data_IF_462915939408
#
_entry.id   IF_462915939408
#
_cell.length_a   1.000
_cell.length_b   1.000
_cell.length_c   1.000
_cell.angle_alpha   90.00
_cell.angle_beta   90.00
_cell.angle_gamma   90.00
#
_symmetry.space_group_name_H-M   'P 1'
#
loop_
_entity.id
_entity.type
_entity.pdbx_description
1 polymer ?
#
# COMPACT_ATOMS: atom_id res chain seq x y z
N UNK A 1 7.40 -0.82 -7.07
CA UNK A 1 7.29 -2.43 -7.15
C UNK A 1 5.46 -1.85 -7.99
N UNK A 2 5.63 -3.22 -8.62
CA UNK A 2 3.89 -3.54 -9.28
C UNK A 2 3.43 -4.26 -7.78
N UNK A 3 1.92 -3.69 -8.01
CA UNK A 3 0.39 -4.32 -7.12
C UNK A 3 0.78 -5.95 -7.00
N UNK A 4 1.14 -6.30 -8.13
CA UNK A 4 1.41 -7.97 -8.00
C UNK A 4 2.51 -8.84 -7.25
N UNK A 5 3.62 -7.74 -6.97
CA UNK A 5 4.91 -8.36 -6.03
C UNK A 5 4.74 -7.58 -4.64
N UNK A 6 3.42 -6.63 -4.71
CA UNK A 6 3.12 -5.91 -3.27
C UNK A 6 2.00 -7.45 -3.10
N UNK A 7 1.17 -7.94 -3.22
CA UNK A 7 -0.01 -9.17 -2.86
C UNK A 7 0.86 -10.49 -2.49
N UNK A 8 1.84 -10.58 -3.47
CA UNK A 8 2.70 -11.75 -2.96
C UNK A 8 3.74 -11.66 -1.50
N UNK A 9 4.25 -10.53 -1.66
CA UNK A 9 4.85 -10.33 -0.41
C UNK A 9 3.89 -10.06 0.87
N UNK A 10 2.87 -9.61 0.55
CA UNK A 10 1.94 -9.75 2.18
C UNK A 10 1.19 -11.23 1.91
N UNK A 11 0.91 -12.13 1.54
CA UNK A 11 0.80 -13.38 1.18
C UNK A 11 1.69 -14.39 1.91
N UNK A 12 3.06 -13.79 1.37
CA UNK A 12 4.05 -14.18 1.98
C UNK A 12 4.47 -14.61 3.74
N UNK A 13 4.33 -13.12 4.16
CA UNK A 13 4.14 -12.75 5.45
C UNK A 13 3.30 -13.22 6.62
N UNK A 14 1.80 -13.13 6.14
CA UNK A 14 0.58 -14.09 6.31
C UNK A 14 0.93 -15.04 6.69
N UNK A 15 1.14 -16.14 5.83
CA UNK A 15 1.65 -17.32 5.90
C UNK A 15 2.74 -17.70 7.18
N UNK A 16 3.66 -16.91 6.97
CA UNK A 16 4.61 -16.85 8.16
C UNK A 16 4.25 -16.31 9.56
N UNK A 17 3.07 -15.37 9.66
CA UNK A 17 2.77 -14.96 11.00
C UNK A 17 1.58 -15.98 11.21
N UNK A 18 1.04 -17.04 10.51
CA UNK A 18 -0.06 -17.92 10.84
C UNK A 18 0.42 -18.68 11.60
N UNK A 19 1.78 -19.15 11.30
CA UNK A 19 2.70 -20.21 12.08
C UNK A 19 3.33 -20.24 13.45
N UNK A 20 3.34 -18.86 13.54
CA UNK A 20 4.00 -18.59 14.88
C UNK A 20 3.62 -19.16 16.26
N UNK A 21 2.24 -19.24 16.61
CA UNK A 21 2.23 -20.03 17.82
C UNK A 21 2.07 -21.46 17.45
N UNK A 22 2.18 -22.20 16.21
CA UNK A 22 2.34 -23.81 15.90
C UNK A 22 4.11 -23.74 16.15
N UNK A 23 4.68 -22.72 15.47
CA UNK A 23 6.01 -22.92 15.86
C UNK A 23 6.63 -22.75 17.05
N UNK A 24 5.79 -21.78 18.28
CA UNK A 24 6.13 -22.03 19.39
C UNK A 24 5.56 -23.24 20.30
N UNK A 25 4.70 -24.01 19.87
CA UNK A 25 4.72 -25.06 20.28
C UNK A 25 5.27 -26.03 20.16
N UNK A 26 5.89 -25.97 18.89
CA UNK A 26 7.07 -27.64 18.71
C UNK A 26 8.17 -27.00 19.33
N UNK A 27 8.53 -25.34 19.52
CA UNK A 27 9.92 -25.33 19.89
C UNK A 27 10.08 -25.86 21.51
N UNK A 28 8.73 -25.74 22.10
CA UNK A 28 9.07 -26.34 23.69
C UNK A 28 8.65 -27.56 23.79
N UNK A 29 7.95 -28.12 22.51
CA UNK A 29 7.93 -29.59 22.74
C UNK A 29 9.61 -29.92 22.55
N UNK A 30 10.65 -29.52 21.64
CA UNK A 30 11.60 -29.95 21.41
C UNK A 30 12.44 -29.75 22.77
N UNK A 31 12.39 -28.66 22.88
CA UNK A 31 13.23 -28.71 24.49
C UNK A 31 12.63 -29.43 25.27
N UNK A 32 11.37 -29.40 25.63
CA UNK A 32 10.77 -30.78 26.77
C UNK A 32 11.69 -32.37 26.26
N UNK A 33 11.55 -32.98 24.72
CA UNK A 33 12.15 -33.96 24.82
C UNK A 33 13.66 -33.66 24.21
N UNK A 34 14.53 -32.59 24.67
CA UNK A 34 15.51 -32.78 24.30
C UNK A 34 15.94 -33.56 22.82
N UNK A 35 15.01 -33.04 21.65
CA UNK A 35 15.13 -32.58 20.20
C UNK A 35 16.01 -31.32 19.94
N UNK A 36 17.26 -31.62 20.13
CA UNK A 36 17.88 -30.46 19.33
C UNK A 36 18.23 -30.47 18.18
N UNK A 37 18.08 -31.33 17.43
CA UNK A 37 18.68 -31.14 15.71
C UNK A 37 17.30 -30.82 15.38
N UNK A 38 16.16 -30.92 15.54
CA UNK A 38 14.63 -30.50 15.79
C UNK A 38 14.87 -28.96 15.43
N UNK A 39 15.10 -28.83 16.86
CA UNK A 39 15.06 -27.66 17.53
C UNK A 39 15.84 -26.42 16.88
N UNK A 40 17.12 -27.02 16.15
CA UNK A 40 17.77 -26.36 15.46
C UNK A 40 17.55 -26.16 14.19
N UNK A 41 17.07 -26.96 13.58
CA UNK A 41 16.22 -26.78 12.02
C UNK A 41 15.01 -26.37 12.06
N UNK A 42 14.09 -26.06 12.83
CA UNK A 42 13.23 -24.74 13.24
C UNK A 42 13.73 -23.79 13.23
N UNK A 43 14.87 -23.54 14.24
CA UNK A 43 15.41 -22.35 14.10
C UNK A 43 16.45 -21.63 13.51
N UNK A 44 16.69 -22.35 12.10
CA UNK A 44 17.38 -22.01 11.31
C UNK A 44 16.43 -21.59 10.20
N UNK A 45 15.14 -22.20 9.82
CA UNK A 45 13.80 -21.40 8.84
C UNK A 45 13.47 -20.64 9.82
N UNK A 46 13.20 -20.65 11.05
CA UNK A 46 13.18 -19.11 11.22
C UNK A 46 13.77 -17.79 11.19
N UNK A 47 14.99 -17.89 11.53
CA UNK A 47 16.19 -16.98 10.67
C UNK A 47 15.92 -16.45 9.69
N UNK A 48 16.33 -17.54 9.07
CA UNK A 48 15.95 -16.93 7.38
C UNK A 48 14.85 -16.29 6.93
N UNK A 49 13.28 -16.94 7.56
CA UNK A 49 12.04 -15.61 7.40
C UNK A 49 12.53 -14.58 7.91
N UNK A 50 13.08 -14.17 8.73
CA UNK A 50 12.97 -12.91 9.73
C UNK A 50 14.06 -12.07 9.33
N UNK A 51 15.29 -12.52 8.85
CA UNK A 51 16.64 -12.16 8.07
C UNK A 51 16.30 -11.30 6.75
N UNK A 52 14.99 -11.83 6.30
CA UNK A 52 14.49 -11.78 5.00
C UNK A 52 13.28 -10.59 5.11
N UNK A 53 12.71 -10.31 6.20
CA UNK A 53 11.81 -9.25 6.67
C UNK A 53 12.61 -7.99 7.78
N UNK A 54 14.15 -8.20 7.78
CA UNK A 54 14.63 -7.08 8.05
C UNK A 54 14.77 -6.85 9.85
N UNK A 55 14.23 -8.13 10.34
CA UNK A 55 13.92 -8.55 12.01
C UNK A 55 15.15 -9.39 12.62
N UNK A 56 16.51 -8.01 12.51
CA UNK A 56 17.72 -8.28 12.90
C UNK A 56 17.73 -9.01 14.43
N UNK A 57 17.08 -8.13 15.15
CA UNK A 57 16.95 -8.80 16.69
C UNK A 57 16.62 -10.38 17.06
N UNK A 58 15.46 -10.75 15.72
CA UNK A 58 15.06 -11.99 16.08
C UNK A 58 16.12 -13.50 15.66
N UNK A 59 16.89 -12.80 14.47
CA UNK A 59 17.69 -13.30 13.69
C UNK A 59 18.63 -13.80 14.06
N UNK A 60 19.20 -12.34 15.19
CA UNK A 60 20.51 -12.43 16.21
C UNK A 60 20.29 -13.72 17.06
N UNK A 61 19.36 -13.43 17.69
CA UNK A 61 18.59 -14.63 18.73
C UNK A 61 18.60 -16.18 18.48
N UNK A 62 17.84 -15.91 17.62
CA UNK A 62 17.83 -17.63 16.96
C UNK A 62 19.02 -17.75 16.77
N UNK A 63 19.90 -17.16 16.22
CA UNK A 63 21.90 -17.53 16.05
C UNK A 63 22.72 -18.19 17.46
N UNK A 64 22.24 -17.26 18.65
CA UNK A 64 22.60 -17.33 19.81
C UNK A 64 22.05 -18.57 20.10
N UNK A 65 20.52 -18.73 20.16
CA UNK A 65 20.26 -20.03 20.58
C UNK A 65 21.02 -21.17 19.62
N UNK A 66 21.10 -21.42 18.53
CA UNK A 66 21.33 -22.45 18.10
C UNK A 66 22.85 -22.65 18.46
N UNK A 67 23.54 -21.96 18.79
CA UNK A 67 25.15 -21.82 19.24
C UNK A 67 25.08 -22.54 20.79
N UNK A 68 23.93 -22.00 21.54
CA UNK A 68 23.96 -22.86 22.81
C UNK A 68 23.97 -23.93 22.73
N UNK A 69 22.64 -24.62 21.53
CA UNK A 69 22.45 -25.99 21.52
C UNK A 69 23.37 -26.74 21.11
N UNK A 70 23.95 -26.27 20.04
CA UNK A 70 25.69 -26.77 19.68
C UNK A 70 26.76 -26.90 20.66
N UNK A 71 26.80 -25.95 21.65
CA UNK A 71 27.93 -26.58 22.73
C UNK A 71 27.55 -27.54 24.30
N UNK A 72 26.37 -28.07 23.86
CA UNK A 72 25.49 -28.72 24.37
C UNK A 72 25.32 -28.35 26.05
N UNK A 73 25.30 -27.21 25.87
CA UNK A 73 24.83 -26.30 27.50
C UNK A 73 23.50 -26.74 27.34
N UNK A 74 23.16 -26.74 28.71
CA UNK A 74 21.71 -26.87 29.61
C UNK A 74 20.82 -25.45 29.49
N UNK A 75 21.36 -24.46 28.99
CA UNK A 75 20.98 -23.13 29.25
C UNK A 75 20.22 -22.82 28.18
N UNK A 76 19.47 -24.02 27.38
CA UNK A 76 18.90 -23.89 26.26
C UNK A 76 17.29 -23.69 26.71
N UNK A 77 16.77 -24.45 27.90
CA UNK A 77 15.51 -23.66 28.77
C UNK A 77 15.25 -22.35 28.86
N UNK A 78 16.49 -21.94 29.31
CA UNK A 78 17.08 -20.68 29.96
C UNK A 78 16.90 -19.37 28.95
N UNK A 79 17.16 -19.75 27.96
CA UNK A 79 17.61 -18.74 26.50
C UNK A 79 16.38 -19.00 25.72
N UNK A 80 15.43 -19.62 25.66
CA UNK A 80 14.22 -20.14 24.90
C UNK A 80 13.12 -19.08 25.11
N UNK A 81 13.20 -18.59 25.99
CA UNK A 81 12.06 -18.10 27.30
C UNK A 81 12.01 -16.59 26.28
N UNK A 82 13.34 -15.49 26.11
CA UNK A 82 13.76 -14.60 25.93
C UNK A 82 13.23 -15.10 24.35
N UNK A 83 13.60 -15.71 23.41
CA UNK A 83 13.53 -16.15 22.06
C UNK A 83 12.14 -15.92 21.71
N UNK A 84 10.65 -16.79 22.49
CA UNK A 84 9.48 -16.96 22.24
C UNK A 84 8.89 -15.49 22.30
N UNK A 85 9.35 -14.91 23.51
CA UNK A 85 8.76 -13.32 23.59
C UNK A 85 9.15 -12.68 22.54
N UNK A 86 10.49 -12.57 22.44
CA UNK A 86 10.44 -11.69 20.98
C UNK A 86 9.89 -11.90 19.82
N UNK A 87 10.06 -13.61 19.77
CA UNK A 87 9.34 -14.09 18.21
C UNK A 87 7.72 -13.59 18.39
N UNK A 88 7.01 -13.65 19.73
CA UNK A 88 5.87 -13.30 19.27
C UNK A 88 5.29 -12.09 19.15
N UNK A 89 6.66 -10.99 19.94
CA UNK A 89 6.18 -9.56 19.74
C UNK A 89 6.36 -9.01 18.06
N UNK A 90 7.70 -9.83 17.45
CA UNK A 90 7.74 -9.60 16.50
C UNK A 90 6.82 -9.52 15.37
N UNK A 91 5.97 -11.09 15.77
CA UNK A 91 4.65 -11.17 14.96
C UNK A 91 3.67 -10.07 15.18
N UNK A 92 3.56 -9.56 16.28
CA UNK A 92 2.52 -8.87 16.60
C UNK A 92 3.41 -7.62 15.50
N UNK A 93 3.97 -7.08 15.98
CA UNK A 93 4.49 -5.42 15.51
C UNK A 93 4.39 -5.59 14.01
N UNK A 94 4.92 -6.88 13.02
CA UNK A 94 4.48 -7.27 12.10
C UNK A 94 3.04 -7.11 11.44
N UNK A 95 2.07 -7.92 12.10
CA UNK A 95 0.76 -7.75 11.64
C UNK A 95 0.53 -6.23 11.51
N UNK A 96 0.78 -5.45 13.04
CA UNK A 96 0.41 -4.45 12.77
C UNK A 96 0.73 -3.28 11.48
N UNK A 97 1.94 -3.33 11.63
CA UNK A 97 2.58 -2.23 10.24
C UNK A 97 1.85 -2.78 8.97
N UNK A 98 1.16 -4.30 8.81
CA UNK A 98 1.00 -4.43 7.43
C UNK A 98 -0.67 -4.17 7.64
N UNK A 99 -1.42 -4.29 8.83
CA UNK A 99 -2.57 -3.75 8.54
C UNK A 99 -2.83 -2.16 8.59
N UNK A 100 -1.76 -1.47 8.96
CA UNK A 100 -1.50 -0.03 8.74
C UNK A 100 -1.26 0.39 7.49
N UNK A 101 -0.35 -0.23 6.43
CA UNK A 101 0.20 -0.01 5.24
C UNK A 101 -1.39 -0.83 4.77
N UNK A 102 -2.01 -1.71 4.89
CA UNK A 102 -3.78 -2.07 3.93
C UNK A 102 -4.43 -0.96 4.03
N UNK A 103 -4.80 -0.34 5.68
CA UNK A 103 -5.71 0.87 5.60
C UNK A 103 -4.92 2.10 5.02
N UNK A 104 -3.89 1.96 5.05
CA UNK A 104 -3.64 3.67 4.29
C UNK A 104 -3.82 3.26 2.48
N UNK A 105 -3.20 2.57 2.21
CA UNK A 105 -3.72 2.09 0.23
C UNK A 105 -5.08 2.07 0.00
N UNK A 106 -6.46 2.03 0.57
CA UNK A 106 -7.66 1.88 1.09
C UNK A 106 -7.93 3.30 0.75
N UNK A 107 -6.97 4.14 1.80
CA UNK A 107 -7.89 5.30 2.17
C UNK A 107 -7.70 6.55 0.77
N UNK A 108 -5.69 5.72 0.23
CA UNK A 108 -5.64 6.40 -1.10
C UNK A 108 -6.89 6.03 -2.19
N UNK A 109 -6.58 4.91 -2.37
CA UNK A 109 -7.85 4.41 -3.88
C UNK A 109 -9.10 5.02 -3.42
N UNK A 110 -9.85 5.36 -2.25
CA UNK A 110 -11.33 6.17 -1.92
C UNK A 110 -10.67 7.98 -2.18
N UNK A 111 -9.51 8.36 -1.74
CA UNK A 111 -9.43 9.55 -1.70
C UNK A 111 -9.08 10.25 -3.32
N UNK A 112 -8.51 8.99 -4.11
CA UNK A 112 -8.68 9.02 -5.53
C UNK A 112 -9.60 9.26 -6.76
N UNK A 113 -10.71 8.05 -5.82
CA UNK A 113 -11.92 8.02 -6.65
C UNK A 113 -13.04 8.94 -6.03
N UNK A 114 -12.73 9.78 -5.12
CA UNK A 114 -13.82 11.15 -4.93
C UNK A 114 -12.90 12.27 -5.43
N UNK A 115 -12.19 12.36 -5.66
CA UNK A 115 -11.50 13.24 -6.61
C UNK A 115 -11.94 13.08 -7.86
N UNK A 116 -11.72 12.05 -8.25
CA UNK A 116 -12.40 11.56 -9.54
C UNK A 116 -13.75 11.92 -10.07
N UNK A 117 -14.79 11.12 -9.26
CA UNK A 117 -15.70 11.59 -8.83
C UNK A 117 -16.26 13.51 -9.04
N UNK A 118 -15.72 13.76 -8.08
CA UNK A 118 -15.78 15.74 -8.14
C UNK A 118 -15.30 16.34 -9.39
N UNK A 119 -14.41 15.65 -9.98
CA UNK A 119 -13.44 16.20 -11.14
C UNK A 119 -14.39 15.94 -12.14
N UNK A 120 -15.29 14.91 -12.52
CA UNK A 120 -16.48 14.71 -13.46
C UNK A 120 -17.65 15.42 -12.94
N UNK A 121 -18.32 15.75 -12.15
CA UNK A 121 -19.45 16.52 -11.93
C UNK A 121 -19.00 17.90 -11.82
N UNK A 122 -17.95 18.16 -12.21
CA UNK A 122 -17.34 19.74 -11.99
C UNK A 122 -17.19 19.89 -13.45
N UNK A 123 -16.80 19.46 -14.49
CA UNK A 123 -16.74 19.12 -15.95
C UNK A 123 -17.95 19.06 -16.75
N UNK A 124 -18.86 18.80 -15.75
CA UNK A 124 -20.40 18.31 -16.48
C UNK A 124 -21.06 19.54 -15.98
N UNK A 125 -20.97 20.38 -14.88
CA UNK A 125 -21.49 21.44 -14.26
C UNK A 125 -20.66 22.45 -15.32
N UNK A 126 -19.94 22.28 -15.43
CA UNK A 126 -19.35 23.57 -16.27
C UNK A 126 -19.17 23.50 -18.20
N UNK A 127 -19.82 22.39 -18.70
CA UNK A 127 -20.03 22.22 -19.42
C UNK A 127 -21.60 22.72 -19.81
N UNK A 128 -22.20 22.50 -19.24
CA UNK A 128 -23.60 22.99 -18.87
C UNK A 128 -23.87 24.39 -18.91
N UNK A 129 -23.23 24.96 -18.44
CA UNK A 129 -22.67 26.57 -18.00
C UNK A 129 -22.86 26.74 -19.26
N UNK A 130 -21.51 26.11 -20.02
CA UNK A 130 -20.71 26.74 -20.91
C UNK A 130 -22.11 27.05 -22.00
N UNK A 131 -22.54 25.92 -22.22
CA UNK A 131 -23.83 25.77 -23.76
C UNK A 131 -24.87 26.28 -22.91
N UNK A 132 -25.05 26.96 -21.48
CA UNK A 132 -26.42 27.87 -21.31
C UNK A 132 -25.76 29.61 -21.51
N UNK A 133 -24.02 29.48 -21.91
CA UNK A 133 -23.50 30.92 -21.75
C UNK A 133 -23.24 31.98 -20.34
N UNK A 134 -23.21 30.87 -19.58
CA UNK A 134 -24.16 31.61 -18.24
C UNK A 134 -22.01 32.07 -17.83
N UNK A 135 -22.00 33.01 -17.47
CA UNK A 135 -20.68 33.76 -17.02
C UNK A 135 -20.10 33.06 -15.34
N UNK A 136 -21.49 32.27 -14.76
CA UNK A 136 -20.64 31.41 -13.41
C UNK A 136 -19.91 30.60 -14.55
N UNK A 137 -19.91 29.97 -15.45
CA UNK A 137 -18.89 29.34 -16.01
C UNK A 137 -17.19 29.43 -15.58
N UNK A 138 -16.90 30.84 -16.10
CA UNK A 138 -15.83 31.62 -15.83
C UNK A 138 -15.09 31.36 -14.09
N UNK A 139 -16.29 31.78 -13.43
CA UNK A 139 -16.16 31.46 -11.63
C UNK A 139 -15.77 29.92 -11.13
N UNK A 140 -16.32 29.37 -12.49
CA UNK A 140 -16.11 27.67 -12.15
C UNK A 140 -14.79 27.38 -12.69
N UNK A 141 -14.28 27.86 -13.81
CA UNK A 141 -13.31 27.61 -14.07
C UNK A 141 -12.12 27.50 -13.37
N UNK A 142 -12.21 29.46 -12.59
CA UNK A 142 -11.06 29.90 -11.79
C UNK A 142 -10.92 28.61 -10.96
N UNK A 143 -12.05 28.29 -10.02
CA UNK A 143 -11.89 28.06 -8.44
C UNK A 143 -10.99 26.71 -9.23
N UNK A 144 -11.28 25.93 -9.94
CA UNK A 144 -11.20 24.41 -10.72
C UNK A 144 -10.06 24.50 -11.56
N UNK A 145 -9.23 25.51 -11.49
CA UNK A 145 -8.27 25.09 -12.66
C UNK A 145 -6.95 24.01 -12.77
N UNK A 146 -6.48 24.29 -11.25
CA UNK A 146 -5.67 23.38 -10.89
C UNK A 146 -5.70 21.53 -11.39
N UNK A 147 -7.01 21.43 -10.58
CA UNK A 147 -7.91 20.42 -11.13
C UNK A 147 -7.78 19.43 -12.28
N UNK A 148 -8.85 20.64 -12.92
CA UNK A 148 -9.25 20.47 -14.37
C UNK A 148 -7.79 20.96 -15.18
N UNK A 149 -6.82 21.06 -15.25
CA UNK A 149 -5.37 21.22 -15.85
C UNK A 149 -4.56 19.88 -15.58
N UNK A 150 -5.34 19.13 -14.94
CA UNK A 150 -4.86 17.60 -15.73
C UNK A 150 -5.43 16.77 -16.28
N UNK A 151 -6.62 17.05 -16.57
CA UNK A 151 -7.64 15.99 -17.62
C UNK A 151 -7.23 17.03 -19.21
N UNK A 152 -7.22 18.25 -19.26
CA UNK A 152 -6.60 18.73 -20.36
C UNK A 152 -5.04 18.45 -20.88
N UNK A 153 -5.11 18.50 -22.22
CA UNK A 153 -3.45 18.56 -22.39
C UNK A 153 -3.21 20.63 -22.23
N UNK A 154 -1.50 20.70 -21.71
CA UNK A 154 -1.28 21.92 -21.62
C UNK A 154 -1.71 22.72 -22.88
N UNK A 155 -1.31 22.21 -23.64
CA UNK A 155 -2.11 22.74 -25.26
C UNK A 155 -3.53 23.08 -25.13
N UNK A 156 -4.61 22.68 -25.04
CA UNK A 156 -5.85 22.51 -24.60
C UNK A 156 -6.17 23.18 -23.51
N UNK A 157 -5.82 23.42 -22.33
CA UNK A 157 -5.58 24.06 -21.38
C UNK A 157 -5.43 25.26 -21.86
N UNK A 158 -4.69 25.85 -22.73
CA UNK A 158 -4.13 27.27 -23.05
C UNK A 158 -5.58 27.91 -24.15
N UNK A 159 -6.06 27.01 -25.08
CA UNK A 159 -6.92 27.04 -25.72
C UNK A 159 -8.05 27.74 -24.93
N UNK A 160 -8.66 26.90 -24.06
CA UNK A 160 -9.47 26.86 -23.11
C UNK A 160 -9.45 28.39 -22.29
N UNK A 161 -8.70 28.61 -21.76
CA UNK A 161 -8.49 29.65 -21.05
C UNK A 161 -8.75 30.85 -21.88
N UNK A 162 -8.04 30.77 -23.11
CA UNK A 162 -8.07 32.11 -24.22
C UNK A 162 -9.78 32.24 -24.46
N UNK A 163 -10.62 30.77 -24.69
CA UNK A 163 -11.85 30.82 -25.04
C UNK A 163 -12.61 31.51 -23.91
N UNK A 164 -12.83 30.66 -22.54
CA UNK A 164 -13.47 31.58 -21.43
C UNK A 164 -12.71 33.27 -21.27
N UNK A 165 -11.21 33.85 -21.39
CA UNK A 165 -11.53 34.92 -21.59
C UNK A 165 -11.72 35.91 -22.72
N UNK A 166 -12.31 35.41 -23.64
CA UNK A 166 -12.94 35.55 -24.97
C UNK A 166 -14.52 36.00 -24.65
N UNK A 167 -15.01 35.23 -23.80
CA UNK A 167 -16.51 34.87 -23.16
C UNK A 167 -16.56 33.92 -24.97
N UNK A 168 -16.36 33.48 -25.54
CA UNK A 168 -16.84 32.65 -26.66
C UNK A 168 -16.96 30.83 -25.72
N UNK A 169 -17.90 30.82 -25.15
CA UNK A 169 -18.47 29.92 -24.58
C UNK A 169 -18.75 28.83 -25.52
N UNK A 170 -19.14 28.95 -26.83
CA UNK A 170 -19.72 27.68 -27.58
C UNK A 170 -18.11 26.88 -28.03
N UNK A 171 -16.98 28.16 -28.16
CA UNK A 171 -15.67 27.03 -28.83
C UNK A 171 -14.88 26.29 -26.90
N UNK A 172 -15.04 26.81 -26.28
CA UNK A 172 -14.65 26.62 -25.03
C UNK A 172 -15.58 25.05 -24.56
N UNK A 173 -17.20 25.00 -24.88
CA UNK A 173 -17.23 23.71 -25.16
C UNK A 173 -17.46 22.76 -25.72
N UNK A 174 -17.12 23.10 -26.77
CA UNK A 174 -16.70 21.91 -27.88
C UNK A 174 -15.11 21.37 -27.48
N UNK A 175 -14.74 22.21 -26.53
CA UNK A 175 -13.13 21.55 -25.91
C UNK A 175 -13.25 20.72 -24.87
N UNK A 176 -14.61 20.67 -24.08
CA UNK A 176 -14.82 19.67 -23.23
C UNK A 176 -15.59 18.53 -23.44
N UNK A 177 -16.64 18.76 -24.59
CA UNK A 177 -16.87 17.68 -25.21
C UNK A 177 -16.84 16.22 -24.68
N UNK A 178 -15.55 15.86 -25.34
CA UNK A 178 -14.62 14.58 -25.03
C UNK A 178 -14.87 14.12 -24.22
N UNK A 179 -14.64 15.05 -22.70
CA UNK A 179 -15.07 14.56 -21.47
C UNK A 179 -16.09 14.76 -20.30
N UNK A 180 -16.93 15.02 -21.27
CA UNK A 180 -18.16 15.00 -20.63
C UNK A 180 -18.63 13.77 -21.04
N UNK A 181 -18.61 13.21 -22.21
CA UNK A 181 -19.09 11.60 -22.68
C UNK A 181 -18.07 11.00 -21.98
N UNK A 182 -17.05 10.77 -21.47
CA UNK A 182 -16.22 9.89 -21.60
C UNK A 182 -15.68 10.08 -20.08
N UNK A 183 -16.47 9.47 -19.15
CA UNK A 183 -15.54 9.20 -17.52
C UNK A 183 -14.54 8.64 -18.24
N UNK A 184 -13.20 9.01 -17.00
CA UNK A 184 -11.93 9.05 -17.49
C UNK A 184 -11.59 8.08 -18.28
N UNK A 185 -11.16 7.88 -19.54
CA UNK A 185 -10.44 7.25 -20.41
C UNK A 185 -9.23 7.05 -19.72
N UNK A 186 -8.75 5.75 -19.39
CA UNK A 186 -7.29 5.34 -18.86
C UNK A 186 -6.38 5.61 -20.21
N UNK A 187 -5.49 6.18 -19.67
CA UNK A 187 -4.35 6.30 -20.89
C UNK A 187 -4.40 5.26 -21.87
N UNK A 188 -4.37 5.59 -23.06
CA UNK A 188 -3.80 4.58 -24.36
C UNK A 188 -2.15 5.43 -24.30
N UNK A 189 -1.47 4.99 -24.09
CA UNK A 189 0.06 5.44 -24.46
C UNK A 189 -0.21 5.03 -26.17
N UNK A 190 0.59 6.00 -27.05
CA UNK A 190 1.40 5.69 -28.30
C UNK A 190 2.54 6.70 -28.31
#
# INVERSE_FOLDING_TARGET
MSKQHQAQLVQMINSMLADTETNIALIQQYVLHNNTNELQHLLHKLRGGYATLGAEQLANLSKTLELTIETGNNGQQLAISPFIHVYRQTGVAIRAALSQFQANAITTDISLALADIQTTSTISQLFTLLQQQDMHAVALWHANQAALAHLLTPLAAVKFNRFISELNFAEAATLLQPFVATGPKAKTDD
#
